data_IF_613399565983
#
_entry.id   IF_613399565983
#
_cell.length_a   1.000
_cell.length_b   1.000
_cell.length_c   1.000
_cell.angle_alpha   90.00
_cell.angle_beta   90.00
_cell.angle_gamma   90.00
#
_symmetry.space_group_name_H-M   'P 1'
#
loop_
_entity.id
_entity.type
_entity.pdbx_description
1 polymer ?
#
# COMPACT_ATOMS: atom_id res chain seq x y z
N UNK A 1 -7.43 -13.88 -11.28
CA UNK A 1 -6.83 -13.89 -10.08
C UNK A 1 -5.97 -12.87 -10.04
N UNK A 2 -5.43 -12.08 -10.98
CA UNK A 2 -4.38 -11.25 -11.28
C UNK A 2 -4.75 -9.92 -10.46
N UNK A 3 -6.08 -9.21 -11.36
CA UNK A 3 -6.47 -7.82 -10.86
C UNK A 3 -7.09 -7.87 -9.49
N UNK A 4 -7.11 -8.90 -8.49
CA UNK A 4 -7.83 -8.69 -7.91
C UNK A 4 -6.50 -8.84 -6.44
N UNK A 5 -5.40 -9.86 -6.58
CA UNK A 5 -3.92 -9.43 -6.38
C UNK A 5 -3.77 -7.62 -6.49
N UNK A 6 -3.81 -7.02 -7.85
CA UNK A 6 -3.45 -5.66 -7.65
C UNK A 6 -3.84 -5.31 -7.28
N UNK A 7 -5.23 -4.87 -6.59
CA UNK A 7 -6.11 -4.32 -6.06
C UNK A 7 -5.89 -4.39 -4.60
N UNK A 8 -5.70 -5.64 -3.85
CA UNK A 8 -5.60 -6.23 -2.90
C UNK A 8 -4.32 -5.68 -2.42
N UNK A 9 -2.96 -5.98 -2.96
CA UNK A 9 -1.52 -4.91 -2.69
C UNK A 9 -1.20 -3.70 -2.65
N UNK A 10 -2.02 -3.41 -3.41
CA UNK A 10 -1.94 -1.56 -3.56
C UNK A 10 -2.86 -1.39 -2.19
N UNK A 11 -4.04 -1.54 -2.04
CA UNK A 11 -4.62 -1.51 -0.64
C UNK A 11 -4.03 -1.62 0.18
N UNK A 12 -3.76 -2.64 0.65
CA UNK A 12 -3.03 -3.03 1.84
C UNK A 12 -1.82 -2.65 1.91
N UNK A 13 -0.70 -2.09 1.06
CA UNK A 13 0.46 -1.48 1.20
C UNK A 13 0.32 0.02 1.03
N UNK A 14 -0.83 1.11 0.90
CA UNK A 14 -1.39 1.80 1.67
C UNK A 14 -1.98 2.65 2.80
N UNK A 15 -2.46 1.01 3.08
CA UNK A 15 -3.07 1.30 3.74
C UNK A 15 -2.20 1.21 5.32
N UNK A 16 -1.13 0.05 5.62
CA UNK A 16 -0.33 -0.05 6.26
C UNK A 16 0.88 0.90 6.68
N UNK A 17 1.37 1.43 5.36
CA UNK A 17 1.94 2.54 5.74
C UNK A 17 1.19 3.97 6.04
N UNK A 18 0.02 3.69 5.96
CA UNK A 18 -0.54 5.33 6.37
C UNK A 18 -0.79 4.84 8.23
N UNK A 19 -0.99 3.71 8.37
CA UNK A 19 -1.58 3.37 9.86
C UNK A 19 0.34 3.56 10.63
N UNK A 20 1.24 2.94 10.31
CA UNK A 20 2.59 3.29 10.43
C UNK A 20 3.15 4.84 10.65
N UNK A 21 2.62 5.78 9.81
CA UNK A 21 3.14 7.04 9.19
C UNK A 21 1.49 7.85 10.72
N UNK A 22 0.85 8.05 10.86
CA UNK A 22 -0.39 8.00 11.86
C UNK A 22 0.15 7.83 13.17
N UNK A 23 0.60 6.78 13.43
CA UNK A 23 1.17 5.76 14.71
C UNK A 23 2.25 6.96 15.27
N UNK A 24 3.63 7.36 13.77
CA UNK A 24 4.90 7.72 14.02
C UNK A 24 4.26 9.55 14.84
N UNK A 25 3.36 9.68 13.59
CA UNK A 25 3.06 11.80 14.43
C UNK A 25 2.34 11.40 15.92
N UNK A 26 1.80 10.51 16.27
CA UNK A 26 0.96 10.12 17.53
C UNK A 26 2.07 10.27 18.49
N UNK A 27 3.74 9.37 18.44
CA UNK A 27 4.28 9.78 19.45
C UNK A 27 5.09 10.76 19.26
N UNK A 28 5.22 11.73 17.74
CA UNK A 28 5.91 12.80 17.94
C UNK A 28 7.22 12.36 18.26
N UNK A 29 8.15 13.17 18.51
CA UNK A 29 9.98 12.96 18.70
C UNK A 29 10.26 11.37 19.05
N UNK A 30 9.46 11.12 20.18
CA UNK A 30 10.04 9.70 20.68
C UNK A 30 9.55 8.81 19.72
N UNK A 31 9.21 8.77 18.61
CA UNK A 31 8.26 7.75 17.68
C UNK A 31 9.63 7.24 16.63
N UNK A 32 10.72 8.19 16.82
CA UNK A 32 12.08 8.42 16.09
C UNK A 32 13.25 7.84 16.50
N UNK A 33 13.08 7.66 18.06
CA UNK A 33 13.68 6.70 19.04
C UNK A 33 13.57 5.27 18.85
N UNK A 34 14.83 4.59 19.32
CA UNK A 34 15.06 2.99 18.94
C UNK A 34 14.27 2.77 19.92
N UNK A 35 13.98 3.04 21.51
CA UNK A 35 12.97 2.79 22.41
C UNK A 35 11.80 2.34 22.09
N UNK A 36 11.66 3.29 20.95
CA UNK A 36 9.76 2.21 20.06
C UNK A 36 10.65 1.62 18.82
N UNK A 37 9.69 0.53 18.60
CA UNK A 37 10.29 0.08 17.49
C UNK A 37 9.82 1.16 15.87
N UNK A 38 9.26 1.70 16.10
CA UNK A 38 7.77 2.30 15.49
C UNK A 38 8.46 3.14 14.23
N UNK A 39 9.76 3.63 14.25
CA UNK A 39 10.41 4.17 13.01
C UNK A 39 11.07 3.39 12.30
N UNK A 40 11.46 1.94 12.44
CA UNK A 40 12.07 0.75 12.20
C UNK A 40 10.38 0.25 11.06
N UNK A 41 9.17 0.15 11.99
CA UNK A 41 7.74 -0.47 11.00
C UNK A 41 7.92 0.79 10.22
N UNK A 42 8.08 2.23 9.89
CA UNK A 42 7.43 3.02 9.29
C UNK A 42 8.50 2.65 7.91
N UNK A 43 9.69 2.43 8.11
CA UNK A 43 10.74 1.99 7.22
C UNK A 43 10.37 1.00 6.34
N UNK A 44 10.25 0.04 7.11
CA UNK A 44 9.93 -1.80 6.51
C UNK A 44 8.67 -1.25 5.77
N UNK A 45 7.36 -1.04 6.65
CA UNK A 45 6.32 -0.93 5.25
C UNK A 45 6.40 -0.20 4.21
N UNK A 46 7.33 1.02 4.11
CA UNK A 46 7.43 1.37 3.05
C UNK A 46 7.97 0.87 1.71
N UNK A 47 9.04 -0.11 1.74
CA UNK A 47 9.21 -1.14 0.64
C UNK A 47 8.04 -1.56 0.25
N UNK A 48 7.22 -1.94 0.81
CA UNK A 48 5.99 -2.37 -0.05
C UNK A 48 4.94 -1.76 -1.29
N UNK A 49 5.09 -0.59 -1.05
CA UNK A 49 4.42 0.22 -1.91
C UNK A 49 5.81 0.52 -3.06
N UNK A 50 6.67 -0.07 -3.59
CA UNK A 50 7.70 -0.11 -4.35
C UNK A 50 8.16 -1.50 -4.96
N UNK A 51 8.29 -2.72 -3.95
CA UNK A 51 8.76 -4.28 -4.61
C UNK A 51 7.97 -4.33 -5.40
N UNK A 52 7.99 -5.38 -6.23
CA UNK A 52 6.73 -6.01 -7.16
C UNK A 52 6.02 -5.57 -7.15
N UNK A 53 5.95 -4.27 -8.04
CA UNK A 53 5.15 -3.94 -8.85
C UNK A 53 5.11 -2.51 -7.96
N UNK A 54 5.16 -1.04 -7.79
CA UNK A 54 4.77 -0.14 -7.43
C UNK A 54 2.85 0.21 -7.30
N UNK A 55 2.53 1.00 -6.53
CA UNK A 55 1.07 0.99 -6.37
C UNK A 55 0.57 2.16 -7.57
N UNK A 56 1.31 2.83 -8.12
CA UNK A 56 0.77 3.51 -9.51
C UNK A 56 1.07 1.92 -10.39
N UNK A 57 1.77 1.34 -10.75
CA UNK A 57 1.77 0.32 -11.46
C UNK A 57 0.23 -0.73 -11.35
N UNK A 58 0.32 -1.30 -9.93
CA UNK A 58 -0.84 -1.78 -9.62
C UNK A 58 -2.28 -1.05 -10.01
N UNK A 59 -2.21 0.59 -9.92
CA UNK A 59 -3.16 1.08 -10.19
C UNK A 59 -3.81 1.24 -12.13
N UNK A 60 -2.52 1.07 -12.74
CA UNK A 60 -2.28 1.00 -14.10
C UNK A 60 -3.02 -0.57 -14.57
N UNK A 61 -3.09 -1.39 -14.04
CA UNK A 61 -2.99 -2.80 -13.80
C UNK A 61 -4.55 -3.33 -13.57
N UNK A 62 -5.26 -2.28 -12.91
CA UNK A 62 -6.31 -2.36 -12.41
C UNK A 62 -7.43 -1.73 -13.25
N UNK A 63 -6.81 -0.03 -14.00
CA UNK A 63 -7.62 0.69 -14.63
C UNK A 63 -8.18 -0.20 -16.24
N UNK A 64 -6.41 -1.20 -16.53
CA UNK A 64 -6.79 -1.64 -17.80
C UNK A 64 -7.67 -2.77 -17.62
N UNK A 65 -8.12 -3.29 -17.08
CA UNK A 65 -8.75 -4.30 -16.48
C UNK A 65 -10.00 -3.88 -16.70
N UNK A 66 -10.42 -2.99 -15.82
CA UNK A 66 -11.58 -2.10 -15.78
C UNK A 66 -12.28 -1.36 -16.93
N UNK A 67 -11.17 -1.01 -17.95
CA UNK A 67 -11.73 -0.88 -19.65
C UNK A 67 -12.08 -1.53 -20.29
N UNK A 68 -11.41 -3.01 -20.55
CA UNK A 68 -11.77 -4.18 -20.93
C UNK A 68 -13.39 -3.90 -21.14
N UNK A 69 -13.68 -4.81 -22.86
CA UNK A 69 -15.16 -5.04 -22.65
C UNK A 69 -16.27 -6.09 -22.16
N UNK A 70 -15.15 -6.68 -21.62
CA UNK A 70 -15.61 -8.34 -20.86
C UNK A 70 -15.67 -7.83 -19.44
N UNK A 71 -14.99 -7.05 -18.97
CA UNK A 71 -14.62 -6.96 -17.30
C UNK A 71 -15.95 -6.78 -16.87
N UNK A 72 -16.11 -7.86 -15.62
CA UNK A 72 -17.27 -8.29 -15.01
C UNK A 72 -17.30 -6.80 -13.81
N UNK A 73 -18.32 -6.79 -14.00
CA UNK A 73 -19.49 -5.99 -13.39
C UNK A 73 -19.01 -5.77 -11.69
N UNK A 74 -18.30 -6.68 -11.58
CA UNK A 74 -17.34 -6.21 -9.56
C UNK A 74 -16.09 -5.51 -9.97
N UNK A 75 -15.12 -5.40 -11.10
CA UNK A 75 -14.61 -4.86 -11.20
C UNK A 75 -14.83 -3.65 -12.01
N UNK A 76 -16.36 -3.39 -12.96
CA UNK A 76 -16.19 -1.91 -13.19
C UNK A 76 -16.61 -0.97 -12.42
#
# INVERSE_FOLDING_TARGET
ASTYCAMAKRFATDAGFNVCNEALQLHGGYGYLRDYPLERLLRDARVHQILEGTNEIMRVIIARRMLEADAPESIR
#
